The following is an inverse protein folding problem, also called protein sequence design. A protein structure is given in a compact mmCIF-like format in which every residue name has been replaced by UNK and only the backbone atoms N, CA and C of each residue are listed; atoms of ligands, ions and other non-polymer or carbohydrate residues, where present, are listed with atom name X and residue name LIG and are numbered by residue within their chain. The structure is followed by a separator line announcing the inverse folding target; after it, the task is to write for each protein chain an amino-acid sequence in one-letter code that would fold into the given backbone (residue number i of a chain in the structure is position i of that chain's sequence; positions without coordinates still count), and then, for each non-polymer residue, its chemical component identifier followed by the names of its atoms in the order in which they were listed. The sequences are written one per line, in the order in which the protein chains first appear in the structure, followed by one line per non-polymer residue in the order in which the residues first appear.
data_IF_634511836857
#
_entry.id   IF_634511836857
#
_cell.length_a   1.000
_cell.length_b   1.000
_cell.length_c   1.000
_cell.angle_alpha   90.00
_cell.angle_beta   90.00
_cell.angle_gamma   90.00
#
_symmetry.space_group_name_H-M   'P 1'
#
loop_
_entity.id
_entity.type
_entity.pdbx_description
1 polymer ?
#
# COMPACT_ATOMS: atom_id res chain seq x y z
N UNK A 1 9.88 -13.11 -4.66
CA UNK A 1 10.14 -12.96 -6.25
C UNK A 1 10.16 -12.31 -6.46
N UNK A 2 10.85 -10.86 -7.35
CA UNK A 2 10.42 -9.44 -6.73
C UNK A 2 10.24 -8.95 -8.70
N UNK A 3 9.01 -9.38 -8.94
CA UNK A 3 8.21 -9.03 -9.82
C UNK A 3 6.65 -9.44 -9.65
N UNK A 4 6.03 -8.59 -8.68
CA UNK A 4 4.49 -8.93 -7.85
C UNK A 4 3.18 -8.35 -8.99
N UNK A 5 3.75 -7.76 -9.93
CA UNK A 5 3.41 -6.96 -11.43
C UNK A 5 4.32 -6.69 -12.13
N UNK A 6 3.50 -7.17 -13.54
CA UNK A 6 5.01 -6.69 -14.85
C UNK A 6 4.80 -5.27 -15.32
N UNK A 7 6.09 -4.76 -15.30
CA UNK A 7 5.85 -3.11 -15.65
C UNK A 7 5.77 -3.16 -16.31
N UNK A 8 4.69 -3.62 -17.40
CA UNK A 8 3.87 -3.15 -18.54
C UNK A 8 2.14 -3.18 -18.24
N UNK A 9 2.12 -3.55 -16.94
CA UNK A 9 0.94 -3.84 -16.39
C UNK A 9 0.34 -2.04 -15.92
N UNK A 10 -0.77 -1.70 -16.66
CA UNK A 10 -1.53 -0.51 -15.78
C UNK A 10 -1.21 -0.34 -13.95
N UNK A 11 -1.72 -1.26 -13.79
CA UNK A 11 -1.40 -1.98 -12.21
C UNK A 11 -0.15 -1.87 -11.50
N UNK A 12 1.07 -1.60 -12.47
CA UNK A 12 2.54 -1.21 -12.13
C UNK A 12 2.23 0.14 -11.35
N UNK A 13 1.47 1.11 -11.72
CA UNK A 13 1.65 2.36 -11.32
C UNK A 13 0.27 2.30 -10.68
N UNK A 14 -0.63 1.81 -9.81
CA UNK A 14 -0.74 1.99 -8.81
C UNK A 14 -0.32 1.98 -7.69
N UNK A 15 -0.93 2.97 -6.40
CA UNK A 15 -0.66 3.06 -5.27
C UNK A 15 -1.51 2.74 -3.95
N UNK A 16 -1.03 1.60 -3.36
CA UNK A 16 -1.63 0.65 -2.16
C UNK A 16 -1.75 2.50 -1.06
N UNK A 17 -2.69 2.09 -1.01
CA UNK A 17 -3.55 3.29 0.10
C UNK A 17 -3.54 2.40 1.47
N UNK A 18 -4.15 3.08 2.67
CA UNK A 18 -3.79 2.74 4.22
C UNK A 18 -2.91 1.96 4.51
N UNK A 19 -1.46 1.77 4.28
CA UNK A 19 -0.46 0.96 4.59
C UNK A 19 0.42 1.64 6.06
N UNK A 20 -0.19 2.86 6.75
CA UNK A 20 0.22 2.87 7.86
C UNK A 20 -0.62 2.44 8.86
N UNK A 21 -1.19 1.40 8.78
CA UNK A 21 -2.40 0.93 10.17
C UNK A 21 -1.80 1.22 11.55
N UNK A 22 -0.52 1.40 11.81
CA UNK A 22 0.00 1.84 13.51
C UNK A 22 -0.18 3.25 13.48
N UNK A 23 -0.19 3.90 12.75
CA UNK A 23 -0.75 5.55 12.37
C UNK A 23 -2.01 5.95 12.58
N UNK A 24 -2.91 5.70 11.70
CA UNK A 24 -4.11 5.06 12.39
C UNK A 24 -4.74 4.90 13.74
N UNK A 25 -4.44 3.72 13.74
CA UNK A 25 -4.97 3.08 15.05
C UNK A 25 -4.01 3.93 16.19
N UNK A 26 -3.03 4.72 16.30
CA UNK A 26 -2.47 5.33 17.42
C UNK A 26 -3.27 7.19 17.74
N UNK A 27 -4.19 6.88 15.99
CA UNK A 27 -4.28 8.31 16.33
C UNK A 27 -6.26 8.35 17.33
N UNK A 28 -6.50 7.16 17.09
CA UNK A 28 -8.05 6.95 17.51
C UNK A 28 -7.71 5.88 18.70
N UNK A 29 -6.68 5.79 19.77
CA UNK A 29 -6.86 4.91 20.61
C UNK A 29 -7.08 6.03 21.53
N UNK A 30 -8.62 6.03 22.39
CA UNK A 30 -9.41 6.70 23.08
C UNK A 30 -8.45 5.56 24.39
#
# INVERSE_FOLDING_TARGET
NPNLISPASVFSSWKVICTQSEEYNSREAL
#
